data_IF_982811390642
#
_entry.id   IF_982811390642
#
_cell.length_a   1.000
_cell.length_b   1.000
_cell.length_c   1.000
_cell.angle_alpha   90.00
_cell.angle_beta   90.00
_cell.angle_gamma   90.00
#
_symmetry.space_group_name_H-M   'P 1'
#
loop_
_entity.id
_entity.type
_entity.pdbx_description
1 polymer ?
#
# COMPACT_ATOMS: atom_id res chain seq x y z
N UNK A 1 22.12 19.25 -18.34
CA UNK A 1 22.02 19.53 -17.50
C UNK A 1 21.67 18.04 -16.08
N UNK A 2 22.38 17.84 -15.12
CA UNK A 2 22.27 16.74 -14.56
C UNK A 2 21.06 16.95 -13.10
N UNK A 3 21.29 15.73 -12.77
CA UNK A 3 20.29 16.03 -11.36
C UNK A 3 19.42 14.64 -11.52
N UNK A 4 19.30 13.04 -11.86
CA UNK A 4 18.60 12.38 -11.46
C UNK A 4 19.64 11.94 -10.36
N UNK A 5 18.99 11.96 -8.50
CA UNK A 5 20.24 11.19 -7.90
C UNK A 5 19.88 10.24 -7.90
N UNK A 6 20.86 9.07 -7.88
CA UNK A 6 20.93 7.56 -7.23
C UNK A 6 20.89 8.02 -5.64
N UNK A 7 19.16 7.93 -5.52
CA UNK A 7 19.40 7.58 -4.09
C UNK A 7 19.79 6.22 -3.77
N UNK A 8 21.27 5.99 -3.27
CA UNK A 8 21.86 5.12 -2.62
C UNK A 8 20.66 4.96 -1.42
N UNK A 9 19.92 4.05 -1.29
CA UNK A 9 19.25 3.62 -0.06
C UNK A 9 19.87 3.76 1.04
N UNK A 10 19.79 4.22 2.57
CA UNK A 10 20.62 4.26 3.86
C UNK A 10 20.47 2.80 4.16
N UNK A 11 20.26 2.18 3.66
CA UNK A 11 19.26 0.23 4.15
C UNK A 11 20.59 -0.06 4.50
N UNK A 12 21.90 -0.09 3.81
CA UNK A 12 23.02 -1.49 4.00
C UNK A 12 23.36 -1.13 5.68
N UNK A 13 22.92 0.11 6.21
CA UNK A 13 23.83 0.44 7.60
C UNK A 13 23.18 -0.18 8.35
N UNK A 14 21.63 -0.46 8.83
CA UNK A 14 20.64 -0.91 9.69
C UNK A 14 19.76 -2.38 8.92
N UNK A 15 20.52 -2.72 8.36
CA UNK A 15 19.55 -3.63 7.37
C UNK A 15 18.09 -4.11 7.40
N UNK A 16 17.53 -2.93 7.32
CA UNK A 16 16.39 -2.54 6.66
C UNK A 16 16.02 -2.75 5.11
N UNK A 17 15.02 -3.21 4.79
CA UNK A 17 15.07 -3.35 3.40
C UNK A 17 13.64 -2.58 3.04
N UNK A 18 13.38 -2.58 1.56
CA UNK A 18 11.98 -1.87 1.39
C UNK A 18 11.87 -2.66 -0.68
N UNK A 19 10.92 -2.52 -0.37
CA UNK A 19 9.78 -3.64 -1.82
C UNK A 19 8.82 -3.21 -2.45
N UNK A 20 8.75 -3.43 -3.00
CA UNK A 20 6.98 -2.85 -3.85
C UNK A 20 6.01 -4.32 -4.03
N UNK A 21 4.93 -3.92 -3.46
CA UNK A 21 3.84 -4.96 -3.74
C UNK A 21 2.70 -4.66 -4.55
N UNK A 22 2.41 -5.44 -5.79
CA UNK A 22 1.75 -4.89 -6.70
C UNK A 22 0.53 -6.49 -6.99
N UNK A 23 -0.50 -6.35 -6.72
CA UNK A 23 -1.20 -7.52 -7.28
C UNK A 23 -2.67 -6.89 -7.81
N UNK A 24 -3.00 -8.10 -8.79
CA UNK A 24 -4.23 -7.17 -9.61
C UNK A 24 -5.54 -7.39 -9.53
N UNK A 25 -5.82 -8.74 -7.86
CA UNK A 25 -6.61 -9.12 -7.72
C UNK A 25 -7.20 -8.58 -6.23
N UNK A 26 -8.54 -8.30 -5.73
CA UNK A 26 -8.76 -7.37 -4.69
C UNK A 26 -8.23 -9.06 -3.23
N UNK A 27 -7.99 -7.73 -2.56
CA UNK A 27 -7.48 -8.77 -1.10
C UNK A 27 -9.22 -9.24 -0.25
N UNK A 28 -9.31 -10.07 0.47
CA UNK A 28 -10.11 -10.63 1.41
C UNK A 28 -9.86 -10.14 2.53
N UNK A 29 -10.72 -8.89 2.78
CA UNK A 29 -11.33 -7.93 3.92
C UNK A 29 -10.50 -8.17 4.85
N UNK A 30 -10.71 -9.16 5.52
CA UNK A 30 -10.28 -9.84 7.25
C UNK A 30 -8.73 -10.19 7.20
N UNK A 31 -8.56 -11.12 6.10
CA UNK A 31 -7.22 -11.71 5.80
C UNK A 31 -6.08 -10.30 5.89
N UNK A 32 -6.78 -9.27 5.11
CA UNK A 32 -5.81 -8.27 5.10
C UNK A 32 -5.88 -6.96 5.90
N UNK A 33 -6.64 -7.43 6.82
CA UNK A 33 -6.91 -6.57 8.51
C UNK A 33 -6.05 -7.48 9.26
N UNK A 34 -6.02 -8.60 9.12
CA UNK A 34 -5.10 -9.63 10.08
C UNK A 34 -3.36 -9.35 9.08
N UNK A 35 -3.53 -9.49 8.64
CA UNK A 35 -1.67 -9.19 7.79
C UNK A 35 -1.40 -7.79 7.98
N UNK A 36 -2.58 -6.90 8.02
CA UNK A 36 -1.53 -5.34 8.92
C UNK A 36 -1.42 -5.72 10.03
N UNK A 37 -1.91 -6.70 10.85
CA UNK A 37 -1.48 -6.63 12.19
C UNK A 37 -0.34 -7.45 12.62
N UNK A 38 0.06 -8.28 11.39
CA UNK A 38 1.08 -9.19 11.82
C UNK A 38 2.20 -8.48 11.17
N UNK A 39 2.36 -7.25 10.12
CA UNK A 39 3.18 -6.42 9.48
C UNK A 39 3.90 -5.67 10.50
N UNK A 40 3.05 -5.29 11.49
CA UNK A 40 3.29 -4.28 13.03
C UNK A 40 4.60 -4.73 13.29
N UNK A 41 5.14 -6.14 13.80
CA UNK A 41 6.13 -6.67 14.25
C UNK A 41 7.44 -6.55 13.30
N UNK A 42 7.56 -6.64 12.28
CA UNK A 42 9.09 -6.53 11.46
C UNK A 42 9.00 -5.42 10.43
N UNK A 43 7.60 -4.52 10.26
CA UNK A 43 7.47 -3.92 9.21
C UNK A 43 7.64 -2.52 9.58
N UNK A 44 8.52 -1.58 9.43
CA UNK A 44 8.63 -0.23 10.22
C UNK A 44 7.71 0.35 9.55
N UNK A 45 7.47 0.72 8.21
CA UNK A 45 6.38 1.34 7.39
C UNK A 45 5.83 0.73 6.49
N UNK A 46 4.74 1.14 6.05
CA UNK A 46 3.86 0.79 4.72
C UNK A 46 3.33 1.85 4.68
N UNK A 47 3.39 2.10 3.34
CA UNK A 47 2.16 3.27 2.25
C UNK A 47 1.87 2.94 1.12
N UNK A 48 0.52 2.72 0.84
CA UNK A 48 -0.07 2.49 -0.37
C UNK A 48 -1.80 2.43 -0.77
N UNK A 49 -2.14 2.10 -1.92
CA UNK A 49 -3.26 1.93 -2.21
C UNK A 49 -3.57 0.18 -1.74
N UNK A 50 -4.74 -0.18 -1.61
CA UNK A 50 -5.39 -1.08 -1.13
C UNK A 50 -6.83 -1.26 -1.80
N UNK A 51 -7.12 -2.60 -2.73
CA UNK A 51 -8.36 -3.11 -2.84
C UNK A 51 -8.79 -4.22 -2.47
N UNK A 52 -10.27 -4.42 -1.25
CA UNK A 52 -10.85 -4.80 -0.91
C UNK A 52 -12.16 -5.66 -1.65
N UNK A 53 -12.44 -6.77 -1.67
CA UNK A 53 -13.66 -7.38 -2.10
C UNK A 53 -14.83 -7.07 -1.69
N UNK A 54 -15.27 -6.74 -0.31
CA UNK A 54 -16.07 -6.37 0.39
C UNK A 54 -16.66 -5.13 -0.03
N UNK A 55 -15.65 -3.99 -0.10
CA UNK A 55 -15.70 -3.18 -0.83
C UNK A 55 -15.17 -2.89 -1.86
N UNK A 56 -15.88 -3.55 -2.97
CA UNK A 56 -15.00 -3.16 -4.66
C UNK A 56 -15.23 -2.28 -5.16
N UNK A 57 -15.92 -1.31 -4.83
CA UNK A 57 -16.05 0.16 -5.42
C UNK A 57 -14.94 1.10 -4.82
N UNK A 58 -14.17 0.75 -3.93
CA UNK A 58 -13.36 1.78 -3.20
C UNK A 58 -11.60 1.72 -3.34
N UNK A 59 -11.24 2.27 -3.01
CA UNK A 59 -9.50 2.69 -3.20
C UNK A 59 -9.70 2.65 -1.71
N UNK A 60 -8.49 1.73 -0.57
CA UNK A 60 -8.49 2.03 0.37
C UNK A 60 -6.56 2.59 0.60
N UNK A 61 -6.69 4.08 0.74
CA UNK A 61 -5.15 4.19 1.65
C UNK A 61 -4.56 3.69 2.71
N UNK A 62 -3.36 3.25 2.42
CA UNK A 62 -2.91 2.07 3.85
C UNK A 62 -1.53 2.63 4.18
N UNK A 63 -1.73 3.27 5.34
CA UNK A 63 -0.53 4.09 6.10
C UNK A 63 -0.52 3.37 7.12
N UNK A 64 1.09 2.90 7.33
CA UNK A 64 1.62 2.52 8.78
C UNK A 64 2.71 2.94 8.80
N UNK A 65 2.77 3.27 10.18
CA UNK A 65 4.38 3.76 10.98
C UNK A 65 4.28 3.92 12.15
N UNK A 66 5.35 2.56 12.24
CA UNK A 66 5.50 2.04 13.88
C UNK A 66 3.85 1.06 13.96
N UNK A 67 3.53 1.18 15.42
CA UNK A 67 2.22 0.56 16.07
C UNK A 67 1.11 1.15 15.50
N UNK A 68 1.16 2.26 14.73
CA UNK A 68 0.11 3.14 13.75
C UNK A 68 0.00 2.62 12.81
N UNK A 69 -1.77 2.24 12.61
CA UNK A 69 -2.26 1.86 11.53
C UNK A 69 -3.52 2.72 10.61
N UNK A 70 -3.59 2.86 9.70
CA UNK A 70 -4.70 3.96 9.14
C UNK A 70 -5.11 3.28 7.85
N UNK A 71 -6.51 2.95 7.74
CA UNK A 71 -6.52 2.12 6.62
C UNK A 71 -7.83 3.47 6.15
N UNK A 72 -8.00 3.88 4.97
CA UNK A 72 -9.23 4.86 4.84
C UNK A 72 -9.88 4.86 3.59
N UNK A 73 -11.22 5.09 3.22
CA UNK A 73 -11.28 5.29 1.75
C UNK A 73 -10.63 6.79 1.66
N UNK A 74 -10.13 6.47 0.02
CA UNK A 74 -9.71 7.90 -0.48
C UNK A 74 -10.58 7.96 -1.72
N UNK A 75 -10.78 6.67 -2.93
CA UNK A 75 -11.51 7.27 -4.03
C UNK A 75 -12.45 5.96 -4.71
N UNK A 76 -13.07 5.87 -5.91
CA UNK A 76 -13.57 4.93 -5.67
C UNK A 76 -12.41 4.48 -7.10
N UNK A 77 -12.42 2.86 -6.57
CA UNK A 77 -11.14 2.04 -7.43
C UNK A 77 -11.60 2.17 -9.33
N UNK A 78 -10.46 2.33 -9.75
CA UNK A 78 -10.57 2.84 -11.02
C UNK A 78 -11.45 1.73 -12.21
N UNK A 79 -11.32 0.56 -11.37
CA UNK A 79 -11.90 -0.33 -12.60
C UNK A 79 -13.66 -0.04 -12.19
N UNK A 80 -13.91 0.40 -10.96
CA UNK A 80 -15.47 0.94 -11.05
C UNK A 80 -15.52 2.32 -11.65
N UNK A 81 -15.01 2.98 -12.37
CA UNK A 81 -15.33 4.50 -12.57
C UNK A 81 -15.61 3.87 -14.49
N UNK A 82 -16.13 4.72 -15.24
CA UNK A 82 -16.64 4.25 -16.15
C UNK A 82 -15.91 4.50 -17.52
N UNK A 83 -15.60 3.87 -18.14
CA UNK A 83 -14.09 3.52 -19.69
C UNK A 83 -13.25 4.67 -20.05
N UNK A 84 -14.38 5.90 -19.93
CA UNK A 84 -13.68 7.12 -20.11
C UNK A 84 -12.85 7.65 -18.89
N UNK A 85 -12.92 7.61 -17.58
CA UNK A 85 -12.79 8.07 -16.57
C UNK A 85 -11.54 7.03 -15.97
N UNK A 86 -11.25 5.79 -16.86
CA UNK A 86 -10.01 4.88 -16.36
C UNK A 86 -8.40 4.92 -17.35
N UNK A 87 -8.50 6.30 -17.26
CA UNK A 87 -7.41 6.92 -18.28
C UNK A 87 -6.23 6.65 -17.05
#
# INVERSE_FOLDING_TARGET
MPGYHEHQPETEEYGITSFVYNRKLPFHSERFYQLMYTLRKNVVRVKGIAWCATRNNLALSVSQAGPSISIEPVSYWVACLQEWEQK
#
